data_IF_212505891700
#
_entry.id   IF_212505891700
#
_cell.length_a   1.000
_cell.length_b   1.000
_cell.length_c   1.000
_cell.angle_alpha   90.00
_cell.angle_beta   90.00
_cell.angle_gamma   90.00
#
_symmetry.space_group_name_H-M   'P 1'
#
loop_
_entity.id
_entity.type
_entity.pdbx_description
1 polymer ?
#
# COMPACT_ATOMS: atom_id res chain seq x y z
N UNK A 1 -15.61 22.89 14.98
CA UNK A 1 -15.79 23.21 16.41
C UNK A 1 -16.23 21.77 16.98
N UNK A 2 -16.43 21.25 18.20
CA UNK A 2 -17.11 20.06 18.75
C UNK A 2 -18.10 19.69 18.42
N UNK A 3 -19.21 20.51 18.21
CA UNK A 3 -20.51 19.91 18.14
C UNK A 3 -20.37 19.23 16.13
N UNK A 4 -19.34 19.90 15.10
CA UNK A 4 -19.39 19.71 14.22
C UNK A 4 -18.83 17.91 13.61
N UNK A 5 -19.49 17.37 13.02
CA UNK A 5 -19.21 16.03 12.44
C UNK A 5 -17.69 16.07 12.23
N UNK A 6 -16.77 15.19 12.25
CA UNK A 6 -15.43 15.54 11.67
C UNK A 6 -15.08 15.79 10.55
N UNK A 7 -16.05 15.46 9.62
CA UNK A 7 -16.23 15.42 7.96
C UNK A 7 -17.49 16.25 7.90
N UNK A 8 -17.22 17.90 7.71
CA UNK A 8 -17.76 18.49 7.57
C UNK A 8 -17.61 19.81 6.63
N UNK A 9 -17.95 20.68 6.05
CA UNK A 9 -17.70 21.94 5.65
C UNK A 9 -18.68 23.00 5.98
N UNK A 10 -17.98 24.11 5.67
CA UNK A 10 -18.90 25.47 6.22
C UNK A 10 -19.76 25.85 4.73
N UNK A 11 -20.91 26.43 5.32
CA UNK A 11 -22.22 26.76 4.73
C UNK A 11 -22.56 28.21 5.50
N UNK A 12 -23.88 29.05 4.39
CA UNK A 12 -23.98 30.08 5.30
C UNK A 12 -25.07 29.92 6.25
N UNK A 13 -25.66 28.71 5.95
CA UNK A 13 -26.33 28.35 7.21
C UNK A 13 -26.01 27.62 8.48
N UNK A 14 -24.73 27.64 8.56
CA UNK A 14 -23.26 26.61 9.62
C UNK A 14 -22.84 25.40 9.16
N UNK A 15 -22.33 24.63 9.93
CA UNK A 15 -21.74 23.63 9.07
C UNK A 15 -22.66 22.19 9.07
N UNK A 16 -22.41 21.39 7.45
CA UNK A 16 -23.04 20.66 6.99
C UNK A 16 -21.90 19.28 7.09
N UNK A 17 -22.44 18.12 8.04
CA UNK A 17 -21.78 16.54 7.44
C UNK A 17 -21.62 16.70 5.29
N UNK A 18 -20.31 16.41 5.37
CA UNK A 18 -19.56 15.98 4.30
C UNK A 18 -20.37 14.70 3.70
N UNK A 19 -20.78 14.35 2.75
CA UNK A 19 -21.48 12.90 2.17
C UNK A 19 -20.69 12.58 1.42
N UNK A 20 -20.46 11.31 1.46
CA UNK A 20 -19.75 10.41 0.13
C UNK A 20 -20.09 10.94 -1.01
N UNK A 21 -21.34 11.20 -1.62
CA UNK A 21 -21.62 11.86 -2.98
C UNK A 21 -21.14 13.38 -2.83
N UNK A 22 -21.27 14.01 -2.05
CA UNK A 22 -21.35 15.52 -2.55
C UNK A 22 -19.40 15.63 -2.67
N UNK A 23 -18.52 14.66 -1.51
CA UNK A 23 -17.00 14.61 -2.00
C UNK A 23 -16.68 14.08 -2.97
N UNK A 24 -17.29 12.60 -3.51
CA UNK A 24 -16.96 12.41 -4.77
C UNK A 24 -17.48 13.22 -6.30
N UNK A 25 -18.25 13.72 -5.70
CA UNK A 25 -18.80 14.94 -6.80
C UNK A 25 -17.48 15.82 -7.33
N UNK A 26 -17.25 16.63 -6.12
CA UNK A 26 -16.25 17.48 -5.87
C UNK A 26 -15.25 16.94 -6.32
N UNK A 27 -15.14 16.10 -6.30
CA UNK A 27 -13.30 15.60 -6.42
C UNK A 27 -13.21 15.36 -7.95
N UNK A 28 -14.19 14.60 -8.49
CA UNK A 28 -14.23 14.16 -9.63
C UNK A 28 -14.83 15.47 -10.62
N UNK A 29 -14.74 16.46 -10.27
CA UNK A 29 -15.13 17.53 -11.38
C UNK A 29 -13.74 18.00 -11.10
N UNK A 30 -12.66 18.48 -9.70
CA UNK A 30 -11.68 18.86 -9.93
C UNK A 30 -11.03 18.22 -11.08
N UNK A 31 -10.97 16.47 -11.65
CA UNK A 31 -10.37 15.90 -12.08
C UNK A 31 -10.62 15.79 -13.48
N UNK A 32 -11.82 15.37 -13.65
CA UNK A 32 -12.22 16.14 -14.99
C UNK A 32 -11.93 17.58 -15.61
N UNK A 33 -11.71 18.56 -15.03
CA UNK A 33 -11.66 19.65 -15.34
C UNK A 33 -10.12 19.46 -15.77
N UNK A 34 -9.06 18.53 -15.36
CA UNK A 34 -7.75 18.58 -15.32
C UNK A 34 -7.88 17.38 -17.18
N UNK A 35 -8.72 17.02 -17.23
CA UNK A 35 -8.48 16.06 -18.25
C UNK A 35 -8.49 14.50 -17.75
N UNK A 36 -8.46 14.66 -16.11
CA UNK A 36 -8.59 13.43 -15.93
C UNK A 36 -9.94 12.45 -16.04
N UNK A 37 -9.71 10.99 -16.15
CA UNK A 37 -10.67 10.03 -15.50
C UNK A 37 -11.58 9.99 -14.94
N UNK A 38 -13.27 10.24 -14.73
CA UNK A 38 -13.75 10.75 -13.10
C UNK A 38 -13.69 8.85 -12.67
N UNK A 39 -13.43 9.10 -11.10
CA UNK A 39 -13.39 7.52 -10.35
C UNK A 39 -14.20 7.98 -9.82
N UNK A 40 -14.28 6.01 -9.05
CA UNK A 40 -15.34 5.98 -8.20
C UNK A 40 -14.49 5.67 -6.71
N UNK A 41 -15.53 5.95 -5.99
CA UNK A 41 -14.68 6.05 -4.22
C UNK A 41 -13.90 4.91 -3.62
N UNK A 42 -14.18 3.72 -4.67
CA UNK A 42 -13.62 2.97 -4.62
C UNK A 42 -11.94 2.84 -4.99
N UNK A 43 -11.74 3.16 -5.80
CA UNK A 43 -10.49 4.03 -6.05
C UNK A 43 -9.52 4.16 -5.00
N UNK A 44 -10.23 4.56 -4.17
CA UNK A 44 -9.27 6.04 -2.75
C UNK A 44 -8.84 4.41 -1.84
N UNK A 45 -9.52 3.44 -2.07
CA UNK A 45 -9.19 2.40 -0.80
C UNK A 45 -8.02 1.19 -1.67
N UNK A 46 -8.26 1.38 -2.71
CA UNK A 46 -6.88 0.64 -4.03
C UNK A 46 -6.13 1.82 -3.65
N UNK A 47 -6.14 2.68 -4.00
CA UNK A 47 -4.57 3.30 -3.85
C UNK A 47 -4.20 3.78 -2.44
N UNK A 48 -4.98 3.78 -1.30
CA UNK A 48 -4.25 4.46 0.27
C UNK A 48 -4.03 2.51 0.52
N UNK A 49 -4.77 1.41 0.06
CA UNK A 49 -3.70 -0.11 0.39
C UNK A 49 -2.01 -0.05 -0.52
N UNK A 50 -2.38 0.27 -1.42
CA UNK A 50 -0.82 0.94 -2.34
C UNK A 50 -0.14 1.42 -2.26
N UNK A 51 0.05 2.51 -1.58
CA UNK A 51 0.56 3.41 -0.64
C UNK A 51 1.17 2.81 0.47
N UNK A 52 0.57 2.57 1.37
CA UNK A 52 1.02 1.69 2.82
C UNK A 52 1.54 0.58 2.29
N UNK A 53 1.76 0.06 1.42
CA UNK A 53 2.10 -1.48 1.12
C UNK A 53 3.81 -0.74 0.57
N UNK A 54 3.77 0.30 -0.45
CA UNK A 54 4.88 0.79 -0.85
C UNK A 54 5.99 1.18 0.10
N UNK A 55 5.20 2.44 1.60
CA UNK A 55 5.81 2.24 2.61
C UNK A 55 6.31 1.05 3.36
N UNK A 56 6.18 0.04 2.69
CA UNK A 56 6.50 -1.30 4.07
C UNK A 56 5.77 -1.51 5.22
N UNK A 57 3.97 -1.10 4.86
CA UNK A 57 3.66 -1.72 6.14
C UNK A 57 3.29 -2.99 5.83
N UNK A 58 3.69 -3.64 6.90
CA UNK A 58 2.98 -5.09 7.01
C UNK A 58 1.82 -5.36 6.50
N UNK A 59 1.22 -6.56 5.39
CA UNK A 59 -0.37 -6.58 4.50
C UNK A 59 -1.00 -6.75 5.61
N UNK A 60 -0.49 -7.69 7.15
CA UNK A 60 -1.73 -7.94 7.96
C UNK A 60 -2.36 -6.65 8.75
N UNK A 61 -1.33 -5.87 8.97
CA UNK A 61 -1.72 -4.79 9.17
C UNK A 61 -2.70 -3.63 8.49
N UNK A 62 -2.62 -3.63 7.11
CA UNK A 62 -3.09 -3.19 6.48
C UNK A 62 -4.61 -4.02 5.73
N UNK A 63 -4.57 -5.46 5.96
CA UNK A 63 -5.93 -6.28 5.92
C UNK A 63 -6.64 -5.70 7.18
N UNK A 64 -6.38 -5.80 8.17
CA UNK A 64 -6.71 -5.44 9.68
C UNK A 64 -7.27 -3.98 9.34
N UNK A 65 -6.67 -3.01 9.22
CA UNK A 65 -7.04 -1.57 9.05
C UNK A 65 -8.34 -1.50 7.98
N UNK A 66 -7.95 -2.34 6.77
CA UNK A 66 -9.28 -1.85 5.50
C UNK A 66 -10.10 -2.99 5.79
N UNK A 67 -10.06 -3.62 7.19
CA UNK A 67 -11.15 -4.81 7.43
C UNK A 67 -11.75 -5.40 6.40
N UNK A 68 -10.86 -6.64 5.71
CA UNK A 68 -10.68 -7.40 4.46
C UNK A 68 -10.68 -8.19 5.35
N UNK A 69 -11.78 -9.42 5.10
CA UNK A 69 -12.06 -10.52 5.59
C UNK A 69 -11.26 -11.75 4.76
N UNK A 70 -11.25 -11.42 3.37
CA UNK A 70 -10.51 -11.87 2.17
C UNK A 70 -9.28 -11.82 1.66
N UNK A 71 -8.72 -12.82 0.72
CA UNK A 71 -8.26 -12.85 0.04
C UNK A 71 -7.58 -11.98 -0.77
N UNK A 72 -9.27 -11.37 -1.31
CA UNK A 72 -9.62 -10.01 -2.35
C UNK A 72 -8.73 -8.71 -2.38
N UNK A 73 -8.17 -8.73 -0.93
CA UNK A 73 -6.88 -8.22 -0.84
C UNK A 73 -5.80 -8.06 -1.59
N UNK A 74 -5.09 -9.26 -1.98
CA UNK A 74 -4.10 -9.15 -2.89
C UNK A 74 -4.80 -8.82 -4.26
N UNK A 75 -5.78 -8.75 -4.25
CA UNK A 75 -6.23 -8.38 -5.99
C UNK A 75 -5.59 -6.52 -6.24
N UNK A 76 -5.95 -5.94 -4.80
CA UNK A 76 -5.47 -4.59 -4.45
C UNK A 76 -3.86 -4.13 -4.65
N UNK A 77 -3.22 -4.88 -5.08
CA UNK A 77 -1.13 -4.87 -5.05
C UNK A 77 -1.02 -4.44 -6.70
N UNK A 78 -1.78 -3.08 -6.65
CA UNK A 78 -0.76 -2.16 -7.91
C UNK A 78 0.45 -2.26 -7.76
N UNK A 79 1.59 -2.68 -8.85
CA UNK A 79 2.76 -2.45 -8.92
C UNK A 79 3.73 -3.33 -7.65
N UNK A 80 3.07 -4.75 -7.55
CA UNK A 80 3.64 -5.69 -6.98
C UNK A 80 4.96 -5.80 -7.25
N UNK A 81 5.59 -5.20 -8.12
CA UNK A 81 7.57 -5.83 -8.43
C UNK A 81 7.77 -4.52 -7.93
N UNK A 82 7.31 -4.00 -7.17
CA UNK A 82 7.45 -2.43 -6.46
C UNK A 82 7.63 -2.94 -5.03
N UNK A 83 6.65 -3.52 -4.78
CA UNK A 83 5.96 -4.27 -3.37
C UNK A 83 6.91 -5.37 -2.56
N UNK A 84 6.75 -6.54 -3.71
CA UNK A 84 7.45 -7.38 -3.44
C UNK A 84 8.50 -7.56 -2.35
N UNK A 85 9.68 -6.49 -3.44
CA UNK A 85 11.29 -6.36 -2.96
C UNK A 85 11.38 -5.99 -1.21
N UNK A 86 10.40 -5.40 -0.57
CA UNK A 86 10.11 -4.71 0.87
C UNK A 86 10.20 -6.15 1.79
N UNK A 87 9.54 -6.36 1.09
CA UNK A 87 8.94 -7.78 2.05
C UNK A 87 9.55 -9.02 1.88
N UNK A 88 9.92 -9.23 1.10
CA UNK A 88 11.59 -10.47 0.94
C UNK A 88 12.72 -10.17 1.45
N UNK A 89 13.38 -8.95 1.60
CA UNK A 89 14.16 -8.19 1.79
C UNK A 89 14.73 -8.32 3.46
N UNK A 90 12.98 -7.83 4.12
CA UNK A 90 12.73 -7.97 5.52
C UNK A 90 12.71 -9.59 6.08
N UNK A 91 12.09 -10.35 5.37
CA UNK A 91 11.96 -11.70 5.83
C UNK A 91 12.86 -12.59 5.56
N UNK A 92 14.01 -12.36 4.80
CA UNK A 92 15.82 -13.19 5.29
C UNK A 92 15.77 -13.37 6.43
N UNK A 93 16.07 -14.22 6.75
CA UNK A 93 16.86 -14.77 7.78
C UNK A 93 18.58 -15.01 7.53
N UNK A 94 19.12 -13.90 8.37
CA UNK A 94 20.10 -13.79 8.10
C UNK A 94 20.89 -14.85 8.98
N UNK A 95 21.03 -15.95 9.66
CA UNK A 95 21.53 -17.24 9.97
C UNK A 95 21.61 -17.85 8.51
N UNK A 96 20.30 -17.90 8.21
CA UNK A 96 19.94 -19.30 6.04
C UNK A 96 20.95 -18.39 5.74
N UNK A 97 21.58 -17.37 5.29
CA UNK A 97 22.42 -16.27 4.74
C UNK A 97 23.71 -16.79 4.84
N UNK A 98 24.14 -16.66 6.33
CA UNK A 98 25.68 -17.05 6.61
C UNK A 98 25.70 -18.43 6.36
N UNK A 99 24.92 -19.73 6.85
CA UNK A 99 24.85 -20.90 6.35
C UNK A 99 25.28 -21.03 4.48
N UNK A 100 24.38 -20.47 3.44
CA UNK A 100 24.35 -20.78 2.60
C UNK A 100 25.91 -19.68 1.73
N UNK A 101 26.08 -18.51 2.62
CA UNK A 101 27.71 -18.65 2.55
C UNK A 101 29.14 -19.31 2.56
N UNK A 102 28.74 -19.87 4.19
CA UNK A 102 29.64 -21.19 4.39
C UNK A 102 29.76 -22.00 3.48
N UNK A 103 28.80 -22.40 2.78
CA UNK A 103 28.60 -23.89 2.46
C UNK A 103 29.07 -23.53 0.66
N UNK A 104 28.56 -22.27 0.44
CA UNK A 104 29.41 -21.75 -1.24
C UNK A 104 31.05 -21.05 -1.23
N UNK A 105 31.55 -21.06 0.12
CA UNK A 105 32.89 -20.68 0.35
C UNK A 105 33.68 -22.11 0.84
N UNK A 106 32.85 -23.27 0.91
CA UNK A 106 33.19 -24.60 1.33
C UNK A 106 33.18 -25.13 -0.15
N UNK A 107 32.44 -24.92 -1.05
CA UNK A 107 32.43 -25.44 -2.38
C UNK A 107 33.40 -24.82 -3.04
N UNK A 108 33.58 -23.89 -3.15
CA UNK A 108 34.59 -22.91 -3.92
C UNK A 108 36.08 -23.32 -3.59
N UNK A 109 36.56 -23.99 -2.23
CA UNK A 109 37.99 -24.25 -1.53
C UNK A 109 37.92 -26.01 -2.01
N UNK A 110 36.70 -26.41 -2.03
CA UNK A 110 36.93 -27.96 -2.43
C UNK A 110 36.86 -27.62 -3.83
N UNK A 111 36.47 -26.55 -5.04
CA UNK A 111 36.59 -27.18 -6.45
C UNK A 111 37.58 -26.54 -6.90
N UNK A 112 38.48 -25.74 -6.05
CA UNK A 112 39.42 -24.56 -6.63
C UNK A 112 38.72 -23.55 -7.54
N UNK A 113 37.48 -23.00 -7.22
CA UNK A 113 37.12 -22.17 -8.11
C UNK A 113 37.53 -20.65 -8.22
N UNK A 114 38.10 -19.95 -9.65
CA UNK A 114 38.80 -18.82 -9.27
C UNK A 114 37.74 -17.42 -8.98
N UNK A 115 38.12 -17.16 -8.05
CA UNK A 115 37.22 -15.94 -7.62
C UNK A 115 37.62 -14.81 -8.09
N UNK A 116 36.19 -14.01 -9.01
CA UNK A 116 36.48 -12.80 -9.82
C UNK A 116 36.57 -11.55 -8.87
#
# INVERSE_FOLDING_TARGET
PTYAPLFSYKTQSGWKPLTKTLFISCYNDVWVQNSFPSMLGHAFHIGGTTELLLQGVNPDIITVQGRWTSWAFLDYWCQVESILPLFISSSININHLQNIDTSMTAFIHHYSVPQI
#
